data_IF_303827745307
#
_entry.id   IF_303827745307
#
_cell.length_a   1.000
_cell.length_b   1.000
_cell.length_c   1.000
_cell.angle_alpha   90.00
_cell.angle_beta   90.00
_cell.angle_gamma   90.00
#
_symmetry.space_group_name_H-M   'P 1'
#
loop_
_entity.id
_entity.type
_entity.pdbx_description
1 polymer ?
#
# COMPACT_ATOMS: atom_id res chain seq x y z
N UNK A 1 -7.72 18.90 -16.04
CA UNK A 1 -7.72 18.16 -14.79
C UNK A 1 -7.48 16.99 -15.18
N UNK A 2 -6.42 16.64 -15.30
CA UNK A 2 -6.38 14.88 -15.50
C UNK A 2 -7.08 13.96 -14.75
N UNK A 3 -7.06 12.88 -15.61
CA UNK A 3 -8.01 11.63 -14.68
C UNK A 3 -7.45 11.41 -13.52
N UNK A 4 -5.87 11.32 -13.45
CA UNK A 4 -4.75 10.71 -12.61
C UNK A 4 -5.25 12.09 -10.99
N UNK A 5 -5.45 13.46 -11.40
CA UNK A 5 -5.85 14.32 -10.40
C UNK A 5 -7.25 13.72 -9.50
N UNK A 6 -7.59 13.46 -10.74
CA UNK A 6 -9.36 13.11 -9.81
C UNK A 6 -9.39 11.71 -9.04
N UNK A 7 -8.65 11.18 -9.45
CA UNK A 7 -8.31 9.87 -8.46
C UNK A 7 -7.39 9.60 -7.42
N UNK A 8 -6.54 10.89 -7.51
CA UNK A 8 -5.99 11.06 -6.21
C UNK A 8 -6.68 11.76 -5.42
N UNK A 9 -7.23 12.58 -5.19
CA UNK A 9 -7.99 13.65 -4.72
C UNK A 9 -9.38 11.76 -3.65
N UNK A 10 -9.53 11.00 -3.90
CA UNK A 10 -10.38 10.05 -3.54
C UNK A 10 -9.87 9.45 -2.74
N UNK A 11 -8.38 8.93 -2.97
CA UNK A 11 -7.49 8.10 -2.28
C UNK A 11 -7.25 8.85 -1.01
N UNK A 12 -6.33 9.90 -1.11
CA UNK A 12 -6.15 10.33 0.25
C UNK A 12 -6.80 10.99 1.05
N UNK A 13 -8.51 10.96 0.94
CA UNK A 13 -9.45 10.48 1.93
C UNK A 13 -9.71 9.87 2.83
N UNK A 14 -9.41 8.37 2.34
CA UNK A 14 -9.30 7.24 2.85
C UNK A 14 -8.08 6.89 3.66
N UNK A 15 -7.35 7.48 3.91
CA UNK A 15 -5.88 6.96 4.12
C UNK A 15 -6.15 7.62 6.26
N UNK A 16 -7.35 7.91 6.69
CA UNK A 16 -7.72 8.28 7.67
C UNK A 16 -7.86 7.22 8.48
N UNK A 17 -8.21 5.83 7.92
CA UNK A 17 -9.02 4.64 8.89
C UNK A 17 -8.47 3.25 8.45
N UNK A 18 -7.13 3.03 7.63
CA UNK A 18 -6.65 1.71 7.59
C UNK A 18 -5.64 1.58 8.73
N UNK A 19 -5.72 1.36 10.06
CA UNK A 19 -5.02 0.66 10.61
C UNK A 19 -5.15 -0.42 10.35
N UNK A 20 -4.58 -1.30 9.59
CA UNK A 20 -4.20 -2.93 9.66
C UNK A 20 -3.37 -3.02 10.99
N UNK A 21 -3.44 -4.43 11.83
CA UNK A 21 -2.65 -4.51 12.93
C UNK A 21 -2.26 -5.58 12.32
N UNK A 22 -0.73 -6.12 11.90
CA UNK A 22 -0.88 -7.34 11.58
C UNK A 22 -0.08 -8.34 13.00
N UNK A 23 -0.59 -8.36 14.17
CA UNK A 23 0.12 -9.29 14.94
C UNK A 23 1.43 -10.66 13.91
N UNK A 24 2.22 -10.59 14.04
CA UNK A 24 2.56 -11.55 13.69
C UNK A 24 3.86 -12.19 14.80
N UNK A 25 3.72 -13.54 14.87
CA UNK A 25 4.50 -14.88 16.48
C UNK A 25 5.78 -14.49 16.24
N UNK A 26 6.98 -14.30 17.01
CA UNK A 26 8.51 -14.18 17.23
C UNK A 26 9.01 -14.92 16.45
N UNK A 27 10.01 -14.29 15.50
CA UNK A 27 10.93 -15.00 14.36
C UNK A 27 12.20 -15.04 14.89
N UNK A 28 12.70 -16.18 15.16
CA UNK A 28 14.41 -16.65 15.59
C UNK A 28 15.09 -15.29 14.49
N UNK A 29 15.69 -14.83 15.51
CA UNK A 29 17.00 -14.10 14.84
C UNK A 29 18.16 -14.98 13.79
N UNK A 30 17.85 -14.17 12.84
CA UNK A 30 19.37 -14.58 11.77
C UNK A 30 20.37 -12.90 11.94
N UNK A 31 21.42 -13.44 11.93
CA UNK A 31 22.19 -12.22 12.08
C UNK A 31 22.48 -11.58 11.07
N UNK A 32 22.63 -10.60 10.42
CA UNK A 32 22.55 -9.65 9.62
C UNK A 32 24.15 -8.54 9.41
N UNK A 33 24.62 -8.92 8.31
CA UNK A 33 26.07 -7.97 8.73
C UNK A 33 26.00 -6.75 8.46
N UNK A 34 27.09 -5.73 9.28
CA UNK A 34 27.18 -4.52 9.64
C UNK A 34 26.81 -3.23 8.11
N UNK A 35 26.22 -2.30 8.58
CA UNK A 35 25.73 -1.23 7.94
C UNK A 35 27.16 -0.58 6.62
N UNK A 36 27.49 -0.54 5.48
CA UNK A 36 28.29 0.31 4.89
C UNK A 36 27.91 1.83 5.26
N UNK A 37 29.00 2.68 5.90
CA UNK A 37 28.76 3.93 6.26
C UNK A 37 28.77 4.67 5.05
N UNK A 38 27.44 5.31 4.44
CA UNK A 38 27.22 6.35 3.57
C UNK A 38 27.62 8.00 4.14
N UNK A 39 28.56 8.92 3.82
CA UNK A 39 29.08 10.13 3.69
C UNK A 39 27.71 10.67 3.79
N UNK A 40 27.96 12.07 4.73
CA UNK A 40 26.60 12.77 5.20
C UNK A 40 26.31 13.92 3.93
N UNK A 41 25.27 13.79 3.39
CA UNK A 41 24.58 14.58 2.71
C UNK A 41 24.21 15.93 3.27
N UNK A 42 24.59 16.99 2.94
CA UNK A 42 24.62 18.19 3.30
C UNK A 42 22.73 18.69 3.63
N UNK A 43 22.33 19.10 4.32
CA UNK A 43 20.97 20.10 4.72
C UNK A 43 19.82 18.97 4.38
N UNK A 44 19.58 18.84 5.94
CA UNK A 44 17.93 19.18 5.93
C UNK A 44 16.85 17.94 6.41
N UNK A 45 17.44 16.58 6.46
CA UNK A 45 16.23 15.75 6.76
C UNK A 45 16.75 15.17 8.18
N UNK A 46 16.68 16.26 9.70
CA UNK A 46 16.60 15.86 11.05
C UNK A 46 15.25 14.93 10.67
N UNK A 47 15.21 13.48 10.42
CA UNK A 47 13.35 12.73 11.21
C UNK A 47 13.51 13.15 12.49
N UNK A 48 12.40 13.65 12.54
CA UNK A 48 11.68 14.23 14.34
C UNK A 48 11.19 12.58 14.45
N UNK A 49 11.89 11.94 15.44
CA UNK A 49 11.36 10.81 16.15
C UNK A 49 10.13 11.43 17.35
N UNK A 50 9.18 11.02 17.27
CA UNK A 50 8.02 11.17 17.98
C UNK A 50 8.11 10.22 18.77
N UNK A 51 7.65 10.73 20.21
CA UNK A 51 7.03 9.66 21.22
C UNK A 51 5.95 9.12 21.33
N UNK A 52 5.45 7.95 19.62
CA UNK A 52 4.38 7.29 19.73
C UNK A 52 4.32 6.04 20.57
N UNK A 53 5.68 5.51 20.95
CA UNK A 53 5.74 4.16 21.34
C UNK A 53 5.29 3.87 22.85
N UNK A 54 4.43 4.95 23.77
CA UNK A 54 4.11 4.92 24.86
C UNK A 54 2.38 3.97 24.04
N UNK A 55 1.88 4.41 22.73
CA UNK A 55 1.00 4.12 22.34
C UNK A 55 1.00 2.31 21.90
N UNK A 56 1.98 1.84 21.71
CA UNK A 56 2.09 0.41 21.56
C UNK A 56 2.66 -0.19 22.54
N UNK A 57 2.88 0.17 23.95
CA UNK A 57 3.41 -0.10 24.82
C UNK A 57 1.97 -0.27 25.64
N UNK A 58 0.92 0.61 25.27
CA UNK A 58 0.12 0.32 26.62
C UNK A 58 -0.60 -0.76 25.72
N UNK A 59 -0.63 -0.99 24.44
CA UNK A 59 -1.56 -1.82 23.33
C UNK A 59 -0.76 -3.60 23.68
N UNK A 60 0.68 -3.39 24.11
CA UNK A 60 1.29 -4.51 24.21
C UNK A 60 1.65 -5.36 23.23
N UNK A 61 1.62 -4.28 22.02
CA UNK A 61 1.87 -4.59 20.73
C UNK A 61 3.41 -3.81 20.17
N UNK A 62 3.97 -4.24 19.23
CA UNK A 62 5.38 -3.96 18.31
C UNK A 62 4.44 -3.44 17.12
N UNK A 63 5.07 -1.96 16.82
CA UNK A 63 4.64 -1.26 15.86
C UNK A 63 5.33 -0.07 15.35
N UNK A 64 5.29 0.40 14.17
CA UNK A 64 5.57 1.38 13.53
C UNK A 64 4.86 2.49 13.11
N UNK A 65 5.49 3.72 13.26
CA UNK A 65 4.56 4.94 12.39
C UNK A 65 5.47 5.74 11.46
N UNK A 66 5.31 6.29 10.36
CA UNK A 66 5.83 7.00 9.45
C UNK A 66 4.76 8.39 8.96
N UNK A 67 4.76 9.40 9.35
CA UNK A 67 4.29 10.29 8.90
C UNK A 67 5.12 11.48 7.98
N UNK A 68 4.71 11.47 6.77
CA UNK A 68 5.27 12.64 6.00
C UNK A 68 4.62 14.33 6.04
N UNK A 69 4.96 15.19 6.07
CA UNK A 69 4.62 16.04 6.39
C UNK A 69 4.67 17.12 5.01
N UNK A 70 3.93 17.39 4.06
CA UNK A 70 4.56 18.05 2.73
C UNK A 70 4.99 19.35 2.86
N UNK A 71 3.81 19.95 4.14
CA UNK A 71 4.29 21.50 3.65
C UNK A 71 5.42 21.71 4.50
N UNK A 72 6.18 21.31 5.16
CA UNK A 72 7.46 21.26 6.51
C UNK A 72 7.88 20.87 5.40
N UNK A 73 8.51 19.80 4.35
CA UNK A 73 9.28 18.45 4.07
C UNK A 73 9.83 17.45 5.07
N UNK A 74 8.61 16.99 5.78
CA UNK A 74 9.00 16.35 7.46
C UNK A 74 9.01 15.32 7.53
N UNK A 75 10.00 14.23 7.55
CA UNK A 75 9.43 13.01 8.09
C UNK A 75 9.30 13.07 9.74
N UNK A 76 8.54 12.81 10.42
CA UNK A 76 8.13 12.17 11.57
C UNK A 76 7.73 10.65 11.72
N UNK A 77 8.67 10.00 12.68
CA UNK A 77 8.60 8.24 12.76
C UNK A 77 8.55 7.60 13.73
N UNK A 78 8.09 6.79 14.25
CA UNK A 78 8.43 5.85 15.59
C UNK A 78 9.11 4.40 15.36
N UNK A 79 9.70 3.95 15.76
CA UNK A 79 10.78 2.67 15.20
C UNK A 79 11.34 2.53 14.01
N UNK A 80 12.28 3.28 13.40
CA UNK A 80 12.91 3.52 12.33
C UNK A 80 13.06 2.36 11.33
N UNK A 81 13.56 1.55 12.12
CA UNK A 81 13.78 -0.23 11.39
C UNK A 81 12.76 -1.04 11.32
N UNK A 82 11.65 -0.56 11.99
CA UNK A 82 10.49 -1.53 11.33
C UNK A 82 10.05 -0.66 10.50
N UNK A 83 10.13 0.88 9.96
CA UNK A 83 9.82 1.26 8.61
C UNK A 83 10.83 1.34 7.51
N UNK A 84 11.74 0.63 7.63
CA UNK A 84 12.69 0.39 6.80
C UNK A 84 12.66 -1.48 6.88
N UNK A 85 11.34 -2.08 7.33
CA UNK A 85 11.14 -3.64 7.04
C UNK A 85 10.33 -3.84 6.34
N UNK A 86 10.71 -4.67 5.06
CA UNK A 86 9.71 -4.83 3.99
C UNK A 86 8.49 -5.77 4.42
N UNK A 87 7.28 -5.56 4.47
CA UNK A 87 6.11 -6.47 4.38
C UNK A 87 5.03 -6.64 3.51
N UNK A 88 4.14 -7.44 3.66
CA UNK A 88 3.08 -7.71 2.36
C UNK A 88 2.15 -6.37 2.55
N UNK A 89 2.28 -5.40 1.04
CA UNK A 89 1.59 -4.27 1.62
C UNK A 89 -0.21 -4.66 1.21
N UNK A 90 -0.70 -5.56 1.34
CA UNK A 90 -2.04 -6.27 1.30
C UNK A 90 -3.15 -5.12 0.75
N UNK A 91 -4.04 -4.52 1.66
CA UNK A 91 -4.47 -3.49 1.24
C UNK A 91 -4.19 -1.88 0.36
N UNK A 92 -3.36 -1.82 0.89
CA UNK A 92 -1.99 -0.49 0.14
C UNK A 92 -1.95 -0.78 -1.05
N UNK A 93 -1.71 -1.56 -1.32
CA UNK A 93 -1.45 -2.61 -2.95
C UNK A 93 -3.04 -1.79 -3.68
N UNK A 94 -4.29 -1.41 -3.52
CA UNK A 94 -5.42 -1.07 -3.79
C UNK A 94 -4.93 0.44 -4.61
N UNK A 95 -4.10 0.60 -4.01
CA UNK A 95 -4.13 2.46 -4.18
C UNK A 95 -3.26 2.51 -5.89
N UNK A 96 -2.27 1.69 -5.92
CA UNK A 96 -1.52 1.19 -7.27
C UNK A 96 -2.31 0.26 -8.38
N UNK A 97 -3.29 -0.77 -7.39
CA UNK A 97 -4.37 -0.87 -8.87
C UNK A 97 -5.19 -0.54 -9.18
N UNK A 98 -5.70 0.84 -8.74
CA UNK A 98 -6.80 1.85 -8.76
C UNK A 98 -5.92 2.48 -10.05
N UNK A 99 -4.83 3.08 -9.85
CA UNK A 99 -4.06 3.81 -10.84
C UNK A 99 -4.40 3.19 -12.50
N UNK A 100 -3.35 1.27 -11.79
CA UNK A 100 -2.79 1.04 -13.41
C UNK A 100 -4.27 0.62 -13.81
N UNK A 101 -5.23 0.39 -13.37
CA UNK A 101 -6.47 -0.28 -13.83
C UNK A 101 -7.14 1.25 -14.58
N UNK A 102 -6.97 2.59 -13.93
CA UNK A 102 -7.80 3.86 -14.67
C UNK A 102 -7.16 3.85 -16.17
N UNK A 103 -5.35 3.41 -15.93
CA UNK A 103 -4.63 4.37 -16.61
C UNK A 103 -4.81 3.11 -17.87
N UNK A 104 -4.82 1.47 -17.28
CA UNK A 104 -4.95 1.14 -18.86
C UNK A 104 -6.38 0.77 -19.23
N UNK A 105 -7.11 1.30 -18.88
CA UNK A 105 -8.43 1.31 -19.39
C UNK A 105 -9.59 0.41 -19.07
N UNK A 106 -9.19 -0.57 -18.21
CA UNK A 106 -9.74 -1.47 -17.70
C UNK A 106 -10.90 -1.60 -16.97
N UNK A 107 -11.46 0.00 -16.48
CA UNK A 107 -12.34 0.60 -15.75
C UNK A 107 -12.38 2.05 -16.65
N UNK A 108 -13.08 2.33 -16.82
CA UNK A 108 -13.46 4.00 -17.57
C UNK A 108 -13.61 4.99 -16.62
N UNK A 109 -13.54 4.83 -15.26
CA UNK A 109 -13.61 5.63 -13.71
C UNK A 109 -14.09 5.10 -12.45
N UNK A 110 -13.73 6.35 -11.73
CA UNK A 110 -13.91 5.40 -10.40
C UNK A 110 -15.32 5.58 -9.55
N UNK A 111 -16.64 5.59 -10.57
CA UNK A 111 -17.76 5.36 -10.69
C UNK A 111 -18.37 4.31 -11.34
N UNK A 112 -17.38 3.70 -12.30
CA UNK A 112 -17.61 2.77 -12.94
C UNK A 112 -18.05 1.24 -11.88
N UNK A 113 -19.08 0.49 -12.10
CA UNK A 113 -19.60 -0.36 -11.27
C UNK A 113 -19.51 -1.81 -11.72
N UNK A 114 -19.24 -2.41 -11.61
CA UNK A 114 -18.65 -3.93 -11.13
C UNK A 114 -19.58 -4.68 -10.64
N UNK A 115 -20.66 -5.62 -11.22
CA UNK A 115 -21.40 -6.47 -10.60
C UNK A 115 -20.69 -7.31 -10.43
N UNK A 116 -21.18 -7.61 -8.50
CA UNK A 116 -21.21 -8.92 -7.93
C UNK A 116 -21.35 -9.71 -8.22
N UNK A 117 -20.18 -10.87 -8.25
CA UNK A 117 -20.34 -12.42 -8.49
C UNK A 117 -21.25 -13.38 -7.85
N UNK A 118 -22.20 -12.78 -7.27
CA UNK A 118 -22.75 -13.88 -6.44
C UNK A 118 -22.51 -14.80 -4.55
N UNK A 119 -21.36 -14.81 -4.88
CA UNK A 119 -20.41 -15.06 -3.71
C UNK A 119 -20.28 -14.50 -2.72
N UNK A 120 -21.21 -15.26 -1.58
CA UNK A 120 -21.34 -14.74 -0.11
C UNK A 120 -19.95 -14.63 0.70
N UNK A 121 -19.48 -13.16 0.65
CA UNK A 121 -18.11 -13.30 1.91
C UNK A 121 -18.76 -12.82 3.13
N UNK A 122 -17.41 -13.29 4.18
CA UNK A 122 -17.80 -12.97 5.55
C UNK A 122 -18.40 -11.36 5.55
N UNK A 123 -17.48 -10.56 5.29
CA UNK A 123 -17.87 -8.48 5.08
C UNK A 123 -18.92 -8.52 4.15
N UNK A 124 -20.47 -7.97 5.12
CA UNK A 124 -22.07 -8.51 4.47
C UNK A 124 -21.40 -7.38 3.30
N UNK A 125 -21.01 -5.60 3.46
CA UNK A 125 -20.95 -4.89 2.92
C UNK A 125 -20.12 -4.99 1.69
N UNK A 126 -19.63 -6.31 1.53
CA UNK A 126 -18.79 -6.21 -0.08
C UNK A 126 -19.90 -7.53 -1.11
N UNK A 127 -20.90 -8.13 -0.38
CA UNK A 127 -21.85 -8.92 -1.31
C UNK A 127 -22.90 -7.67 -1.72
N UNK A 128 -22.42 -7.27 -2.69
CA UNK A 128 -23.29 -6.26 -3.99
C UNK A 128 -22.36 -5.59 -4.94
N UNK A 129 -23.15 -4.87 -5.70
CA UNK A 129 -22.81 -4.29 -6.98
C UNK A 129 -21.72 -2.94 -6.29
N UNK A 130 -20.27 -3.01 -6.96
CA UNK A 130 -19.92 -1.95 -6.10
C UNK A 130 -18.96 -1.13 -7.28
N UNK A 131 -19.16 0.58 -7.11
CA UNK A 131 -17.78 0.85 -7.65
C UNK A 131 -16.60 1.75 -7.11
N UNK A 132 -15.02 1.79 -7.86
CA UNK A 132 -13.88 1.71 -6.99
C UNK A 132 -14.13 2.81 -5.96
N UNK A 133 -15.16 3.83 -5.36
CA UNK A 133 -14.96 4.51 -4.72
C UNK A 133 -15.61 4.15 -3.42
N UNK A 134 -16.70 3.09 -3.61
CA UNK A 134 -17.07 2.41 -2.76
C UNK A 134 -16.39 1.21 -2.06
N UNK A 135 -15.51 0.47 -3.42
CA UNK A 135 -14.49 -0.82 -2.91
C UNK A 135 -13.15 -0.32 -2.21
N UNK A 136 -12.72 0.97 -2.60
CA UNK A 136 -11.75 1.75 -1.74
C UNK A 136 -12.26 1.86 0.03
N UNK A 137 -13.49 2.38 -0.02
CA UNK A 137 -13.61 2.84 1.33
C UNK A 137 -13.79 1.69 2.21
N UNK A 138 -14.52 0.26 1.41
CA UNK A 138 -14.83 -1.36 2.45
C UNK A 138 -13.46 -1.71 2.26
N UNK A 139 -12.71 -1.42 1.76
CA UNK A 139 -11.50 -1.81 1.06
C UNK A 139 -11.99 -3.51 0.94
N UNK A 140 -12.80 -3.51 -0.46
CA UNK A 140 -13.61 -4.96 -0.66
C UNK A 140 -12.13 -5.98 -1.97
N UNK A 141 -11.98 -6.69 -1.03
CA UNK A 141 -10.84 -7.68 -2.20
C UNK A 141 -11.18 -7.87 -3.61
N UNK A 142 -12.60 -8.49 -3.61
CA UNK A 142 -13.01 -9.40 -4.65
C UNK A 142 -12.64 -8.21 -5.59
N UNK A 143 -13.53 -6.37 -5.94
CA UNK A 143 -13.49 -5.49 -6.47
C UNK A 143 -11.78 -5.56 -7.50
N UNK A 144 -10.75 -5.47 -6.77
CA UNK A 144 -9.65 -5.38 -6.59
C UNK A 144 -8.81 -6.62 -7.00
N UNK A 145 -9.37 -7.29 -6.90
CA UNK A 145 -9.16 -9.15 -7.73
C UNK A 145 -9.28 -8.95 -9.31
N UNK A 146 -10.60 -8.66 -9.66
CA UNK A 146 -11.28 -8.48 -10.67
C UNK A 146 -10.60 -7.59 -11.91
N UNK A 147 -9.99 -6.37 -10.91
CA UNK A 147 -9.63 -5.60 -11.93
C UNK A 147 -8.25 -5.42 -12.36
N UNK A 148 -7.35 -6.45 -11.07
CA UNK A 148 -6.12 -7.04 -11.16
C UNK A 148 -5.96 -8.29 -12.35
N UNK A 149 -6.66 -9.34 -12.64
CA UNK A 149 -7.28 -10.22 -14.13
C UNK A 149 -7.58 -9.53 -15.32
N UNK A 150 -8.28 -8.22 -14.71
CA UNK A 150 -8.82 -7.71 -16.11
C UNK A 150 -7.12 -6.69 -16.82
N UNK A 151 -6.70 -6.14 -15.82
CA UNK A 151 -5.23 -5.77 -16.59
C UNK A 151 -4.08 -7.03 -16.88
N UNK A 152 -4.51 -8.19 -15.98
CA UNK A 152 -3.52 -8.84 -16.49
C UNK A 152 -1.98 -8.88 -16.27
N UNK A 153 -1.44 -10.16 -16.30
CA UNK A 153 -0.01 -10.57 -15.55
C UNK A 153 1.28 -8.94 -16.39
N UNK A 154 1.40 -9.76 -17.47
CA UNK A 154 1.96 -8.56 -18.62
C UNK A 154 1.67 -6.96 -18.42
N UNK A 155 1.03 -6.65 -18.29
CA UNK A 155 1.09 -5.12 -17.90
C UNK A 155 1.08 -4.79 -16.22
N UNK A 156 0.62 -5.86 -15.69
CA UNK A 156 0.37 -5.23 -13.93
C UNK A 156 2.16 -5.48 -13.62
N UNK A 157 2.85 -6.43 -14.58
CA UNK A 157 4.23 -6.34 -13.87
C UNK A 157 4.74 -5.23 -14.68
N UNK A 158 4.88 -4.70 -15.64
CA UNK A 158 5.59 -3.72 -16.32
C UNK A 158 5.10 -2.30 -15.42
N UNK A 159 3.41 -2.31 -14.92
CA UNK A 159 3.28 -0.96 -14.29
C UNK A 159 4.30 -1.05 -12.80
N UNK A 160 3.74 -2.18 -12.40
CA UNK A 160 4.34 -2.29 -10.94
C UNK A 160 6.35 -2.17 -10.85
N UNK A 161 6.75 -2.80 -11.89
CA UNK A 161 8.23 -2.24 -12.35
C UNK A 161 8.48 -0.97 -12.98
N UNK A 162 7.54 -0.22 -13.67
CA UNK A 162 7.76 1.17 -14.34
C UNK A 162 7.60 2.28 -12.76
N UNK A 163 6.91 2.17 -12.18
CA UNK A 163 6.34 2.39 -10.64
C UNK A 163 7.64 2.30 -9.48
N UNK A 164 8.50 0.95 -9.95
CA UNK A 164 9.08 1.04 -8.64
C UNK A 164 8.88 0.77 -7.34
N UNK A 165 7.54 0.07 -7.34
CA UNK A 165 6.93 -0.29 -6.17
C UNK A 165 7.50 -1.32 -5.58
N UNK A 166 7.93 -1.00 -4.37
CA UNK A 166 8.84 -2.28 -3.61
C UNK A 166 9.63 -3.10 -4.03
N UNK A 167 9.92 -4.33 -3.82
CA UNK A 167 10.47 -5.34 -4.08
C UNK A 167 10.10 -5.88 -6.32
N UNK A 168 9.07 -5.43 -6.65
CA UNK A 168 8.72 -5.70 -7.94
C UNK A 168 8.00 -7.22 -8.01
N UNK A 169 8.21 -8.21 -7.55
CA UNK A 169 7.51 -9.40 -7.05
C UNK A 169 6.30 -9.88 -7.39
N UNK A 170 5.72 -9.97 -8.51
CA UNK A 170 4.48 -10.04 -8.68
C UNK A 170 4.49 -11.91 -8.70
N UNK A 171 4.87 -12.54 -8.41
CA UNK A 171 4.41 -13.98 -8.71
C UNK A 171 4.66 -14.47 -10.25
N UNK A 172 3.70 -15.23 -10.42
CA UNK A 172 3.64 -16.04 -11.89
C UNK A 172 2.28 -15.60 -12.20
N UNK A 173 1.30 -15.74 -13.13
CA UNK A 173 -0.13 -15.74 -13.93
C UNK A 173 -0.94 -16.40 -13.13
N UNK A 174 -0.79 -17.07 -12.33
CA UNK A 174 -2.06 -17.71 -11.61
C UNK A 174 -1.85 -16.88 -9.98
N UNK A 175 -0.78 -15.96 -9.58
CA UNK A 175 -0.71 -15.13 -8.11
C UNK A 175 -1.28 -13.92 -8.69
N UNK A 176 -2.02 -13.49 -10.20
CA UNK A 176 -2.06 -12.04 -10.58
C UNK A 176 -3.29 -11.30 -9.30
N UNK A 177 -4.33 -12.37 -8.96
CA UNK A 177 -5.38 -11.51 -7.65
C UNK A 177 -5.00 -11.49 -6.56
N UNK A 178 -3.81 -12.24 -6.16
CA UNK A 178 -3.10 -12.56 -4.79
C UNK A 178 -1.93 -12.16 -4.45
N UNK A 179 -1.17 -11.58 -5.43
CA UNK A 179 0.55 -11.39 -5.43
C UNK A 179 0.66 -10.43 -4.15
N UNK A 180 -0.03 -9.52 -4.00
CA UNK A 180 -0.66 -8.17 -2.95
C UNK A 180 -0.59 -8.94 -1.56
N UNK A 181 -1.21 -9.93 -1.56
CA UNK A 181 -2.06 -10.42 -0.18
C UNK A 181 -1.51 -11.72 1.06
N UNK A 182 -0.72 -12.39 -0.50
CA UNK A 182 -0.48 -13.66 0.62
C UNK A 182 1.24 -13.90 -0.59
N UNK A 183 1.48 -13.33 -1.59
CA UNK A 183 2.80 -13.76 -2.88
C UNK A 183 3.75 -13.15 -2.27
N UNK A 184 4.53 -12.75 -3.11
CA UNK A 184 6.09 -12.71 -2.75
C UNK A 184 6.38 -10.69 -2.80
N UNK A 185 5.06 -10.02 -3.14
CA UNK A 185 5.61 -8.47 -3.23
C UNK A 185 5.38 -8.24 -1.81
N UNK A 186 6.51 -7.50 -1.66
CA UNK A 186 6.81 -6.93 0.02
C UNK A 186 7.23 -5.48 -0.71
N UNK A 187 6.98 -4.15 0.17
CA UNK A 187 7.16 -3.20 0.61
C UNK A 187 7.39 -2.68 1.86
N UNK A 188 8.22 -1.40 2.17
CA UNK A 188 8.55 -1.24 3.10
C UNK A 188 7.67 0.43 3.75
N UNK A 189 7.07 0.48 4.48
CA UNK A 189 6.63 1.97 5.19
C UNK A 189 7.05 3.30 4.54
N UNK A 190 8.62 3.23 4.91
CA UNK A 190 9.01 4.23 4.00
C UNK A 190 9.11 4.67 2.56
N UNK A 191 9.16 3.29 1.67
CA UNK A 191 9.25 3.06 0.46
C UNK A 191 7.36 3.17 0.23
N UNK A 192 6.39 3.29 0.72
CA UNK A 192 5.08 3.50 0.80
C UNK A 192 5.06 4.99 0.65
N UNK A 193 5.64 5.71 1.92
CA UNK A 193 5.57 6.89 1.94
C UNK A 193 5.98 7.94 0.48
N UNK A 194 7.43 7.22 -0.04
CA UNK A 194 7.99 8.00 -1.36
C UNK A 194 7.28 7.79 -2.22
N UNK A 195 6.09 6.59 -2.53
CA UNK A 195 5.17 6.04 -3.54
C UNK A 195 3.90 7.57 -3.66
N UNK A 196 3.50 7.49 -2.17
CA UNK A 196 2.44 8.10 -2.38
C UNK A 196 3.21 9.88 -2.05
N UNK A 197 4.41 10.55 -1.89
CA UNK A 197 5.08 11.64 -2.46
C UNK A 197 4.64 11.85 -3.75
N UNK A 198 5.45 11.01 -4.60
CA UNK A 198 4.62 10.98 -6.02
C UNK A 198 3.60 11.00 -6.69
N UNK A 199 2.22 10.98 -5.84
CA UNK A 199 1.20 11.04 -6.75
C UNK A 199 0.63 12.91 -6.26
N UNK A 200 1.20 13.03 -5.44
CA UNK A 200 1.18 14.09 -4.81
C UNK A 200 1.61 15.89 -5.90
#
# INVERSE_FOLDING_TARGET
>A
MNRISRAIAVILIVLGCIISVLVQPPQSALTVPPPVQQSPRRGGDVAQTMNFGRHFQELGVEGSIAIYDLNSDRLYQHNPQRNATAFLPASTFKILNSLISLETGVISDELAVLTWDGIQRQIPAWNRDLNMREAMKLSAVWFYQVLARRVGYEQMQQWVAKVGYGNQKIGNKDDIDKFWLEGELRITPNEQIQFLRRLY
#
